data_IF_089153012611
#
_entry.id   IF_089153012611
#
_cell.length_a   1.000
_cell.length_b   1.000
_cell.length_c   1.000
_cell.angle_alpha   90.00
_cell.angle_beta   90.00
_cell.angle_gamma   90.00
#
_symmetry.space_group_name_H-M   'P 1'
#
loop_
_entity.id
_entity.type
_entity.pdbx_description
1 polymer ?
#
# COMPACT_ATOMS: atom_id res chain seq x y z
N UNK A 1 3.25 9.14 5.97
CA UNK A 1 1.92 8.02 6.17
C UNK A 1 1.19 9.73 5.85
N UNK A 2 -0.10 9.60 4.69
CA UNK A 2 -1.06 10.40 4.40
C UNK A 2 -2.03 9.82 4.49
N UNK A 3 -2.93 10.72 4.34
CA UNK A 3 -4.80 10.22 4.58
C UNK A 3 -5.25 10.73 3.41
N UNK A 4 -6.39 10.08 3.19
CA UNK A 4 -7.61 10.20 2.41
C UNK A 4 -8.66 10.82 3.30
N UNK A 5 -8.99 12.30 3.09
CA UNK A 5 -10.63 12.31 3.37
C UNK A 5 -11.58 11.65 3.33
N UNK A 6 -12.41 11.34 4.09
CA UNK A 6 -13.93 10.54 3.95
C UNK A 6 -13.32 9.32 3.82
N UNK A 7 -15.44 9.01 2.93
CA UNK A 7 -15.37 7.37 3.00
C UNK A 7 -13.76 7.20 1.47
N UNK A 8 -13.68 6.04 1.15
CA UNK A 8 -13.10 5.64 -0.05
C UNK A 8 -13.95 4.42 -0.31
N UNK A 9 -13.54 4.52 -1.89
CA UNK A 9 -14.30 3.26 -2.42
C UNK A 9 -13.86 2.03 -2.45
N UNK A 10 -12.35 2.09 -2.28
CA UNK A 10 -11.22 1.36 -2.56
C UNK A 10 -9.52 1.78 -2.20
N UNK A 11 -9.01 0.91 -2.08
CA UNK A 11 -7.18 1.44 -1.82
C UNK A 11 -6.83 2.09 -3.26
N UNK A 12 -7.13 2.35 -4.35
CA UNK A 12 -6.61 2.82 -5.10
C UNK A 12 -7.25 4.36 -4.86
N UNK A 13 -8.41 4.81 -4.63
CA UNK A 13 -9.39 5.88 -4.13
C UNK A 13 -8.43 6.44 -3.03
N UNK A 14 -7.88 5.72 -1.83
CA UNK A 14 -6.97 6.01 -1.13
C UNK A 14 -5.65 6.95 -1.47
N UNK A 15 -5.72 6.32 -2.43
CA UNK A 15 -3.62 6.38 -3.00
C UNK A 15 -3.74 7.98 -3.89
N UNK A 16 -4.73 7.58 -4.52
CA UNK A 16 -5.34 9.01 -5.72
C UNK A 16 -5.47 10.09 -4.77
N UNK A 17 -6.80 9.87 -3.27
CA UNK A 17 -7.27 11.13 -2.59
C UNK A 17 -5.84 11.19 -1.40
N UNK A 18 -5.06 10.62 -1.20
CA UNK A 18 -3.72 10.88 -0.26
C UNK A 18 -2.77 11.70 -1.31
N UNK A 19 -2.85 11.59 -2.40
CA UNK A 19 -1.74 12.22 -3.34
C UNK A 19 -0.79 11.00 -3.57
N UNK A 20 -0.95 9.85 -3.69
CA UNK A 20 0.49 9.14 -4.29
C UNK A 20 -0.16 8.75 -5.22
N UNK A 21 1.16 9.15 -5.71
CA UNK A 21 1.94 8.71 -7.45
C UNK A 21 1.63 7.18 -7.49
N UNK A 22 0.88 6.19 -8.14
CA UNK A 22 0.87 5.12 -8.61
C UNK A 22 0.65 4.47 -10.04
N UNK A 23 1.21 2.95 -9.89
CA UNK A 23 0.95 2.71 -11.21
C UNK A 23 0.63 1.31 -11.61
N UNK A 24 -0.62 0.94 -11.72
CA UNK A 24 -1.49 -0.49 -12.11
C UNK A 24 -0.39 -1.64 -12.55
N UNK A 25 -0.51 -2.77 -11.25
CA UNK A 25 0.42 -3.85 -11.37
C UNK A 25 -0.38 -4.81 -12.86
N UNK A 26 0.36 -5.93 -13.04
CA UNK A 26 -0.19 -6.91 -14.15
C UNK A 26 -1.73 -7.43 -13.91
N UNK A 27 -1.82 -7.79 -12.33
CA UNK A 27 -3.27 -8.46 -12.26
C UNK A 27 -3.93 -6.96 -11.87
N UNK A 28 -5.66 -7.20 -11.61
CA UNK A 28 -6.72 -6.57 -10.97
C UNK A 28 -6.29 -6.02 -9.79
N UNK A 29 -6.25 -4.79 -9.55
CA UNK A 29 -6.28 -4.28 -8.01
C UNK A 29 -4.69 -4.49 -7.45
N UNK A 30 -3.59 -5.15 -8.44
CA UNK A 30 -2.62 -5.11 -8.17
C UNK A 30 -1.95 -3.11 -8.17
N UNK A 31 -0.75 -3.01 -7.46
CA UNK A 31 0.32 -1.85 -7.53
C UNK A 31 1.73 -2.26 -7.92
N UNK A 32 1.97 -2.13 -9.23
CA UNK A 32 3.48 -1.83 -10.31
C UNK A 32 4.50 -0.72 -9.66
N UNK A 33 4.08 0.49 -9.40
CA UNK A 33 4.60 1.38 -8.91
C UNK A 33 4.18 1.95 -7.89
N UNK A 34 4.73 2.82 -7.06
CA UNK A 34 4.12 3.66 -5.87
C UNK A 34 5.24 4.99 -5.59
N UNK A 35 5.38 5.92 -5.32
CA UNK A 35 6.05 7.26 -5.75
C UNK A 35 7.08 6.92 -6.57
N UNK A 36 7.07 6.34 -7.77
CA UNK A 36 8.14 6.29 -8.55
C UNK A 36 8.90 4.89 -8.87
N UNK A 37 8.33 4.07 -7.36
CA UNK A 37 9.38 2.44 -6.94
C UNK A 37 8.62 1.89 -7.23
N UNK A 38 9.19 0.30 -7.60
CA UNK A 38 10.59 0.27 -7.92
C UNK A 38 10.79 1.34 -9.07
N UNK A 39 12.43 2.06 -9.29
CA UNK A 39 12.16 2.40 -10.55
C UNK A 39 12.02 2.00 -11.63
N UNK A 40 12.45 0.50 -11.65
CA UNK A 40 12.83 -0.12 -13.10
C UNK A 40 10.97 -0.45 -13.69
N UNK A 41 9.98 -0.22 -12.78
CA UNK A 41 8.56 -0.49 -13.12
C UNK A 41 8.41 -2.13 -13.60
N UNK A 42 7.32 -2.06 -14.72
CA UNK A 42 7.10 -3.43 -15.07
C UNK A 42 8.11 -3.79 -16.65
N UNK A 43 9.01 -4.95 -16.48
CA UNK A 43 8.36 -6.31 -15.74
C UNK A 43 9.09 -6.65 -14.71
N UNK A 44 9.61 -5.75 -13.70
CA UNK A 44 10.80 -5.76 -12.36
C UNK A 44 9.49 -5.76 -11.82
N UNK A 45 8.62 -5.48 -11.68
CA UNK A 45 7.38 -5.36 -10.73
C UNK A 45 6.39 -6.98 -11.07
N UNK A 46 6.44 -7.60 -9.79
CA UNK A 46 5.48 -9.00 -10.83
C UNK A 46 5.65 -10.15 -11.51
N UNK A 47 6.90 -9.63 -11.85
CA UNK A 47 7.68 -11.25 -12.64
C UNK A 47 9.05 -11.45 -12.45
N UNK A 48 9.96 -10.14 -12.43
CA UNK A 48 11.42 -10.23 -12.15
C UNK A 48 12.04 -10.16 -10.31
N UNK A 49 11.75 -8.94 -9.98
CA UNK A 49 12.06 -8.08 -9.07
C UNK A 49 11.53 -8.09 -7.86
N UNK A 50 10.23 -8.31 -7.84
CA UNK A 50 9.14 -8.21 -6.49
C UNK A 50 7.84 -7.54 -6.28
N UNK A 51 7.13 -7.27 -5.67
CA UNK A 51 5.46 -7.38 -5.71
C UNK A 51 5.51 -6.21 -4.77
N UNK A 52 4.66 -5.19 -4.90
CA UNK A 52 3.87 -4.44 -3.59
C UNK A 52 2.48 -5.04 -3.05
N UNK A 53 3.36 -5.92 -1.59
CA UNK A 53 2.30 -6.22 -0.73
C UNK A 53 1.86 -5.22 0.28
N UNK A 54 0.11 -5.77 0.19
CA UNK A 54 -0.65 -4.82 0.56
C UNK A 54 -1.13 -4.85 2.12
N UNK A 55 -1.19 -4.23 3.64
CA UNK A 55 -1.75 -4.62 4.15
C UNK A 55 -2.45 -3.66 5.22
N UNK A 56 -3.01 -4.06 6.05
CA UNK A 56 -4.27 -3.18 6.80
C UNK A 56 -3.88 -3.38 8.21
N UNK A 57 -4.11 -2.41 9.01
CA UNK A 57 -3.96 -2.65 10.26
C UNK A 57 -5.44 -1.71 11.03
N UNK A 58 -6.00 -1.93 12.62
CA UNK A 58 -7.09 -1.54 12.61
C UNK A 58 -6.64 0.30 13.44
N UNK A 59 -5.47 0.44 14.06
CA UNK A 59 -4.65 1.84 13.99
C UNK A 59 -3.67 1.78 13.46
N UNK A 60 -3.34 3.01 13.15
CA UNK A 60 -1.98 3.58 13.33
C UNK A 60 -0.88 2.99 14.22
N UNK A 61 -0.05 2.41 13.64
CA UNK A 61 1.28 1.76 14.77
C UNK A 61 0.75 0.60 15.39
N UNK A 62 -0.42 -0.07 15.03
CA UNK A 62 -0.90 -1.45 15.29
C UNK A 62 -0.31 -2.73 14.84
N UNK A 63 -0.95 -3.64 14.89
CA UNK A 63 -0.21 -5.16 13.92
C UNK A 63 -0.62 -4.98 12.77
N UNK A 64 -0.14 -4.99 11.59
CA UNK A 64 -0.15 -5.26 9.90
C UNK A 64 -1.04 -6.52 9.64
N UNK A 65 -2.05 -6.66 8.92
CA UNK A 65 -2.17 -8.34 8.66
C UNK A 65 -2.20 -8.12 7.17
N UNK A 66 -1.92 -8.69 6.20
CA UNK A 66 -1.40 -9.08 5.15
C UNK A 66 -3.01 -8.98 4.41
N UNK A 67 -2.85 -8.56 3.23
CA UNK A 67 -3.99 -8.71 2.35
C UNK A 67 -4.41 -9.32 1.74
N UNK A 68 -5.30 -10.24 1.65
CA UNK A 68 -5.55 -11.66 0.52
C UNK A 68 -6.35 -11.08 -0.65
N UNK A 69 -6.58 -9.72 -0.82
CA UNK A 69 -7.57 -8.96 -2.23
C UNK A 69 -6.55 -7.58 -1.79
N UNK A 70 -6.31 -6.98 -3.55
CA UNK A 70 -5.63 -6.28 -3.94
C UNK A 70 -6.34 -4.61 -3.72
N UNK A 71 -5.63 -3.50 -3.68
CA UNK A 71 -5.87 -2.41 -3.57
C UNK A 71 -7.63 -2.11 -4.52
N UNK A 72 -7.76 -2.10 -5.20
CA UNK A 72 -8.98 -2.15 -6.45
C UNK A 72 -9.88 -3.57 -6.11
N UNK A 73 -9.84 -4.39 -5.18
CA UNK A 73 -10.65 -5.36 -5.30
C UNK A 73 -10.94 -5.60 -3.49
N UNK A 74 -10.51 -5.43 -2.64
CA UNK A 74 -10.82 -5.62 -1.06
C UNK A 74 -11.46 -4.67 -0.74
N UNK A 75 -12.18 -4.96 0.41
CA UNK A 75 -12.52 -3.85 1.25
C UNK A 75 -11.65 -2.75 1.19
N UNK A 76 -11.80 -1.48 1.42
CA UNK A 76 -11.13 -0.51 2.27
C UNK A 76 -10.85 -0.66 3.94
N UNK A 77 -10.04 -0.12 4.63
CA UNK A 77 -10.49 -0.25 5.78
C UNK A 77 -10.90 0.67 6.50
N UNK A 78 -11.99 0.54 7.55
CA UNK A 78 -12.99 1.72 8.16
C UNK A 78 -12.31 3.11 8.53
N UNK A 79 -13.07 3.81 9.25
CA UNK A 79 -13.12 4.91 9.35
C UNK A 79 -11.58 5.00 10.91
N UNK A 80 -10.68 5.40 10.36
CA UNK A 80 -9.73 5.50 11.69
C UNK A 80 -8.53 4.14 11.50
N UNK A 81 -9.01 3.29 10.43
CA UNK A 81 -8.14 2.21 10.79
C UNK A 81 -7.32 2.92 9.20
N UNK A 82 -5.75 2.10 8.94
CA UNK A 82 -4.69 2.75 8.13
C UNK A 82 -4.48 1.11 7.23
N UNK A 83 -3.80 1.62 6.14
CA UNK A 83 -3.34 0.44 4.70
C UNK A 83 -2.18 0.57 4.39
N UNK A 84 -1.45 -0.29 3.95
CA UNK A 84 -0.08 0.45 3.36
C UNK A 84 0.48 -0.56 2.71
N UNK A 85 1.73 -0.32 2.02
CA UNK A 85 2.04 -1.16 0.69
C UNK A 85 3.98 -0.89 1.33
N UNK A 86 4.20 -1.90 1.14
CA UNK A 86 6.16 -2.62 1.06
C UNK A 86 6.15 -3.27 -0.05
N UNK A 87 7.39 -2.77 -0.62
CA UNK A 87 7.78 -3.31 -2.09
C UNK A 87 8.42 -4.84 -0.96
N UNK A 88 8.00 -5.86 -1.69
CA UNK A 88 8.70 -7.09 -1.61
C UNK A 88 9.29 -7.85 -2.52
N UNK A 89 10.66 -7.83 -2.15
CA UNK A 89 11.48 -8.20 -3.12
C UNK A 89 11.37 -9.80 -3.13
N UNK A 90 11.14 -10.76 -4.39
CA UNK A 90 11.21 -12.07 -4.19
C UNK A 90 12.69 -13.00 -3.80
N UNK A 91 13.91 -12.11 -4.10
CA UNK A 91 14.93 -12.63 -3.35
C UNK A 91 15.23 -12.64 -1.67
N UNK A 92 14.31 -11.96 -1.26
CA UNK A 92 13.97 -11.27 0.44
C UNK A 92 13.35 -12.29 1.24
N UNK A 93 12.63 -13.46 0.93
CA UNK A 93 11.81 -14.50 1.22
C UNK A 93 10.33 -13.58 1.41
N UNK A 94 9.76 -13.85 2.51
CA UNK A 94 8.30 -13.71 2.53
C UNK A 94 8.14 -12.26 2.62
N UNK A 95 6.94 -11.49 2.33
CA UNK A 95 6.49 -9.89 2.47
C UNK A 95 6.67 -9.42 3.92
N UNK A 96 7.40 -8.83 4.22
CA UNK A 96 6.77 -7.97 6.11
C UNK A 96 5.72 -6.92 5.30
N UNK A 97 5.51 -6.41 6.94
CA UNK A 97 4.88 -5.26 6.87
C UNK A 97 5.67 -3.81 6.75
N UNK A 98 4.55 -3.28 6.33
CA UNK A 98 5.19 -1.76 6.26
C UNK A 98 5.77 -1.03 7.92
N UNK A 99 6.57 -0.51 7.98
CA UNK A 99 7.30 0.56 9.26
C UNK A 99 6.94 1.93 8.91
N UNK A 100 5.78 1.56 9.78
CA UNK A 100 4.82 2.95 10.15
C UNK A 100 5.84 3.44 11.05
N UNK A 101 6.73 4.40 10.64
CA UNK A 101 7.23 5.14 12.22
C UNK A 101 6.10 6.11 12.42
N UNK A 102 5.95 6.37 13.89
CA UNK A 102 5.26 7.13 14.71
C UNK A 102 5.46 8.43 13.72
N UNK A 103 4.13 9.04 13.32
CA UNK A 103 4.47 10.26 13.00
C UNK A 103 4.31 11.19 14.05
N UNK A 104 5.08 12.21 14.59
CA UNK A 104 4.43 13.19 15.55
C UNK A 104 3.81 13.72 15.59
N UNK A 105 3.21 14.50 16.52
CA UNK A 105 2.19 15.31 16.38
C UNK A 105 1.71 16.35 15.39
N UNK A 106 0.90 16.26 14.52
CA UNK A 106 0.35 17.71 14.29
C UNK A 106 0.38 19.03 14.98
N UNK A 107 1.43 19.65 15.25
CA UNK A 107 1.15 20.81 16.19
C UNK A 107 0.47 21.91 14.93
N UNK A 108 -0.45 22.62 15.41
CA UNK A 108 -0.70 23.83 14.82
C UNK A 108 -0.35 24.91 14.54
#
# INVERSE_FOLDING_TARGET
MRCALGAQANGFAVLDNADFSHHHGQYPGTVCQLEGLPTQGHPFCWTVGGYWSYWKSTTAGGAWKYSEWGAGAGPVPGPGHVEGWRFAPFANGPAQPPRVGTSGPIVP
#
